data_IF_107792486108
#
_entry.id   IF_107792486108
#
_cell.length_a   1.000
_cell.length_b   1.000
_cell.length_c   1.000
_cell.angle_alpha   90.00
_cell.angle_beta   90.00
_cell.angle_gamma   90.00
#
_symmetry.space_group_name_H-M   'P 1'
#
loop_
_entity.id
_entity.type
_entity.pdbx_description
1 polymer ?
#
# COMPACT_ATOMS: atom_id res chain seq x y z
N UNK A 1 32.25 11.69 -2.91
CA UNK A 1 30.83 11.88 -2.50
C UNK A 1 29.92 11.33 -4.16
N UNK A 2 29.49 10.33 -3.93
CA UNK A 2 28.84 9.38 -4.87
C UNK A 2 26.87 10.75 -4.95
N UNK A 3 27.38 10.95 -6.00
CA UNK A 3 25.77 11.74 -6.38
C UNK A 3 24.75 11.04 -6.31
N UNK A 4 23.70 11.59 -5.44
CA UNK A 4 22.52 10.80 -5.40
C UNK A 4 21.45 11.43 -6.46
N UNK A 5 21.57 11.08 -7.52
CA UNK A 5 20.72 11.54 -8.83
C UNK A 5 19.45 11.46 -8.36
N UNK A 6 18.80 11.13 -7.62
CA UNK A 6 17.52 10.69 -7.36
C UNK A 6 16.10 11.47 -6.49
N UNK A 7 17.28 12.02 -5.75
CA UNK A 7 16.54 13.54 -4.65
C UNK A 7 15.64 12.54 -4.11
N UNK A 8 15.57 11.54 -3.52
CA UNK A 8 14.32 10.85 -3.67
C UNK A 8 13.85 11.60 -2.06
N UNK A 9 14.38 12.26 -0.95
CA UNK A 9 14.52 12.99 -0.34
C UNK A 9 13.74 14.49 -0.04
N UNK A 10 13.74 14.48 -1.72
CA UNK A 10 12.89 16.01 -1.98
C UNK A 10 11.97 15.84 -2.30
N UNK A 11 11.38 14.46 -2.72
CA UNK A 11 9.52 14.04 -3.26
C UNK A 11 8.76 14.59 -2.22
N UNK A 12 9.24 14.69 -0.68
CA UNK A 12 8.14 15.26 0.06
C UNK A 12 7.94 17.13 0.18
N UNK A 13 9.18 17.64 -0.24
CA UNK A 13 9.72 19.06 -0.45
C UNK A 13 7.95 20.14 -1.33
N UNK A 14 8.47 19.65 -2.55
CA UNK A 14 7.60 19.92 -3.71
C UNK A 14 7.02 18.60 -4.51
N UNK A 15 6.43 19.32 -5.34
CA UNK A 15 5.18 18.27 -5.92
C UNK A 15 6.51 17.39 -7.40
N UNK A 16 6.43 16.31 -6.57
CA UNK A 16 7.31 15.60 -7.57
C UNK A 16 6.57 14.04 -7.68
N UNK A 17 6.19 13.61 -9.17
CA UNK A 17 6.37 12.57 -9.33
C UNK A 17 7.65 11.16 -10.16
N UNK A 18 7.52 10.09 -8.92
CA UNK A 18 8.50 8.98 -9.56
C UNK A 18 7.62 7.71 -10.00
N UNK A 19 8.57 7.15 -10.83
CA UNK A 19 7.87 6.36 -11.76
C UNK A 19 8.70 5.41 -11.50
N UNK A 20 8.35 4.15 -10.91
CA UNK A 20 9.11 2.73 -10.94
C UNK A 20 8.59 1.44 -11.97
N UNK A 21 9.32 1.80 -12.75
CA UNK A 21 9.36 0.51 -13.88
C UNK A 21 9.92 -0.76 -13.90
N UNK A 22 9.15 -1.80 -13.62
CA UNK A 22 9.51 -3.11 -13.43
C UNK A 22 9.09 -3.81 -14.47
N UNK A 23 9.87 -5.15 -14.64
CA UNK A 23 9.46 -6.07 -15.83
C UNK A 23 8.88 -7.14 -15.10
N UNK A 24 7.76 -7.26 -15.90
CA UNK A 24 6.79 -8.58 -15.54
C UNK A 24 7.46 -10.26 -15.53
N UNK A 25 8.26 -10.12 -16.49
CA UNK A 25 8.95 -11.66 -16.57
C UNK A 25 10.12 -11.83 -16.10
N UNK A 26 11.16 -10.48 -15.43
CA UNK A 26 12.39 -10.72 -15.55
C UNK A 26 12.52 -10.67 -13.20
N UNK A 27 12.19 -11.59 -12.59
CA UNK A 27 12.29 -11.45 -11.09
C UNK A 27 13.24 -10.83 -10.44
N UNK A 28 14.80 -10.54 -11.56
CA UNK A 28 16.05 -10.24 -11.21
C UNK A 28 16.34 -9.33 -10.01
N UNK A 29 15.49 -8.28 -10.54
CA UNK A 29 15.64 -6.52 -10.10
C UNK A 29 14.54 -6.50 -9.32
N UNK A 30 13.69 -7.20 -8.57
CA UNK A 30 12.52 -7.18 -7.93
C UNK A 30 12.98 -6.61 -6.63
N UNK A 31 14.63 -7.27 -6.39
CA UNK A 31 15.11 -6.92 -4.80
C UNK A 31 15.44 -5.39 -4.45
N UNK A 32 15.93 -4.95 -5.97
CA UNK A 32 16.25 -3.31 -6.19
C UNK A 32 15.29 -2.52 -6.10
N UNK A 33 14.22 -2.96 -6.18
CA UNK A 33 12.96 -1.68 -6.17
C UNK A 33 12.75 -1.90 -4.83
N UNK A 34 12.55 -3.30 -3.97
CA UNK A 34 12.12 -3.55 -2.99
C UNK A 34 13.40 -2.35 -1.99
N UNK A 35 14.38 -2.69 -2.19
CA UNK A 35 15.79 -1.46 -1.48
C UNK A 35 14.92 -0.46 -1.73
N UNK A 36 14.89 0.20 -2.90
CA UNK A 36 14.65 1.71 -3.00
C UNK A 36 13.46 2.17 -2.48
N UNK A 37 12.14 1.27 -2.09
CA UNK A 37 11.26 1.70 -1.29
C UNK A 37 11.46 2.06 0.19
N UNK A 38 12.20 0.78 0.17
CA UNK A 38 12.97 1.10 1.84
C UNK A 38 13.22 2.30 2.28
N UNK A 39 14.44 2.77 1.37
CA UNK A 39 15.17 4.19 1.92
C UNK A 39 14.16 5.22 1.27
N UNK A 40 13.40 5.21 -0.01
CA UNK A 40 12.50 6.02 -0.13
C UNK A 40 11.29 6.54 1.07
N UNK A 41 10.82 5.35 1.96
CA UNK A 41 10.12 5.54 3.02
C UNK A 41 11.08 6.23 4.21
N UNK A 42 12.39 5.04 4.64
CA UNK A 42 13.75 5.88 5.95
C UNK A 42 13.76 7.60 5.38
N UNK A 43 14.05 7.87 4.13
CA UNK A 43 14.60 8.70 4.01
C UNK A 43 13.10 10.10 3.95
N UNK A 44 12.32 9.86 3.44
CA UNK A 44 11.13 10.77 4.36
C UNK A 44 9.96 10.69 5.78
N UNK A 45 10.61 10.04 6.37
CA UNK A 45 10.33 9.71 7.67
C UNK A 45 11.32 10.20 8.27
N UNK A 46 13.14 10.21 8.10
CA UNK A 46 13.59 10.91 8.23
C UNK A 46 13.35 12.57 8.73
N UNK A 47 13.07 12.58 7.12
CA UNK A 47 12.62 14.16 6.86
C UNK A 47 11.62 14.90 8.04
N UNK A 48 10.97 13.82 7.63
CA UNK A 48 9.37 14.59 7.84
C UNK A 48 9.65 14.79 10.16
N UNK A 49 10.49 14.05 10.50
CA UNK A 49 10.40 14.22 11.81
C UNK A 49 11.51 14.83 12.49
N UNK A 50 12.74 15.15 11.74
CA UNK A 50 14.26 16.14 12.26
C UNK A 50 13.70 17.39 11.30
N UNK A 51 13.27 17.54 10.36
CA UNK A 51 12.85 18.87 9.13
C UNK A 51 12.11 19.75 9.49
N UNK A 52 10.73 18.82 9.56
CA UNK A 52 9.19 19.43 9.23
C UNK A 52 8.51 19.20 10.91
N UNK A 53 9.09 18.93 11.86
CA UNK A 53 8.39 18.46 13.15
C UNK A 53 7.58 17.71 13.30
N UNK A 54 7.44 16.33 12.27
CA UNK A 54 6.49 15.49 12.35
C UNK A 54 5.61 15.15 10.85
N UNK A 55 5.73 16.18 10.08
CA UNK A 55 5.02 15.75 8.99
C UNK A 55 5.50 16.45 7.93
N UNK A 56 5.39 15.80 6.75
CA UNK A 56 6.17 16.30 5.25
C UNK A 56 4.91 17.89 4.88
N UNK A 57 5.86 18.72 3.72
CA UNK A 57 5.09 19.90 3.68
C UNK A 57 3.86 19.38 2.55
N UNK A 58 4.22 18.07 1.58
CA UNK A 58 3.41 17.81 0.35
C UNK A 58 3.27 16.16 0.85
N UNK A 59 2.05 16.17 0.62
CA UNK A 59 1.55 14.93 0.92
C UNK A 59 2.50 13.60 -0.06
N UNK A 60 2.72 12.79 0.30
CA UNK A 60 3.27 11.87 -0.22
C UNK A 60 2.49 10.47 -0.69
N UNK A 61 1.97 9.82 -1.94
CA UNK A 61 1.36 8.99 -2.00
C UNK A 61 2.06 8.12 -3.02
N UNK A 62 1.94 6.78 -2.55
CA UNK A 62 3.09 5.33 -3.09
C UNK A 62 1.55 5.06 -3.86
N UNK A 63 1.57 4.29 -5.41
CA UNK A 63 0.40 3.56 -5.27
C UNK A 63 1.44 2.34 -6.15
N UNK A 64 1.37 1.45 -5.26
CA UNK A 64 2.06 0.37 -5.41
C UNK A 64 1.27 -0.67 -5.93
N UNK A 65 1.03 -0.50 -7.71
CA UNK A 65 0.87 -1.44 -8.65
C UNK A 65 1.24 -2.71 -8.42
N UNK A 66 0.75 -3.65 -8.98
CA UNK A 66 1.21 -5.34 -8.88
C UNK A 66 2.51 -5.36 -7.46
N UNK A 67 1.88 -4.94 -6.40
CA UNK A 67 2.89 -5.05 -5.29
C UNK A 67 3.31 -6.67 -5.11
N UNK A 68 2.88 -7.38 -5.21
CA UNK A 68 3.38 -9.30 -5.73
C UNK A 68 4.29 -9.01 -6.45
N UNK A 69 4.74 -8.48 -7.64
CA UNK A 69 5.81 -8.44 -8.40
C UNK A 69 6.90 -7.64 -7.74
N UNK A 70 6.70 -6.54 -7.01
CA UNK A 70 7.86 -6.02 -6.23
C UNK A 70 8.69 -6.85 -5.03
N UNK A 71 7.79 -7.91 -3.93
CA UNK A 71 8.25 -9.16 -3.53
C UNK A 71 8.34 -8.57 -2.45
N UNK A 72 8.94 -8.50 -1.19
CA UNK A 72 9.07 -8.44 0.13
C UNK A 72 9.96 -6.73 0.32
N UNK A 73 8.86 -5.77 0.45
CA UNK A 73 9.74 -5.02 1.39
C UNK A 73 10.01 -5.03 2.93
N UNK A 74 11.35 -5.25 3.52
CA UNK A 74 11.45 -5.31 4.74
C UNK A 74 10.60 -4.30 5.30
N UNK A 75 9.81 -5.04 6.72
CA UNK A 75 9.22 -4.22 7.87
C UNK A 75 8.09 -3.13 7.21
N UNK A 76 7.48 -3.54 6.31
CA UNK A 76 6.96 -2.83 5.40
C UNK A 76 5.39 -2.66 6.79
N UNK A 77 5.07 -3.95 7.75
CA UNK A 77 3.76 -3.96 7.98
C UNK A 77 4.19 -2.63 9.16
N UNK A 78 5.03 -2.30 9.80
CA UNK A 78 5.52 -1.22 10.71
C UNK A 78 5.28 -0.37 10.05
N UNK A 79 6.52 0.41 8.89
CA UNK A 79 6.43 1.41 7.54
C UNK A 79 4.93 1.62 7.64
N UNK A 80 3.90 1.35 6.93
CA UNK A 80 2.04 1.57 6.90
C UNK A 80 1.80 1.95 8.15
N UNK A 81 1.99 1.56 9.02
CA UNK A 81 1.29 2.41 10.23
C UNK A 81 1.97 3.52 10.92
N UNK A 82 3.03 3.96 10.56
CA UNK A 82 4.22 4.96 10.81
C UNK A 82 4.02 5.98 9.60
N UNK A 83 4.12 5.84 8.63
CA UNK A 83 4.20 6.80 7.55
C UNK A 83 2.49 7.92 7.62
N UNK A 84 1.81 7.56 7.95
CA UNK A 84 0.33 7.80 8.12
C UNK A 84 0.65 9.35 8.89
N UNK A 85 0.96 9.48 10.12
CA UNK A 85 1.65 10.70 10.74
C UNK A 85 2.43 11.44 10.68
N UNK A 86 3.21 11.12 9.07
CA UNK A 86 4.61 12.29 8.78
C UNK A 86 3.69 12.64 7.16
N UNK A 87 1.97 12.47 6.90
CA UNK A 87 1.75 12.75 5.84
C UNK A 87 2.19 12.30 4.34
N UNK A 88 2.53 10.93 4.38
CA UNK A 88 2.77 9.56 3.46
C UNK A 88 1.71 8.85 3.55
N UNK A 89 1.37 8.42 2.82
CA UNK A 89 0.24 7.16 2.14
C UNK A 89 0.66 6.07 0.95
N UNK A 90 0.05 5.02 1.26
CA UNK A 90 0.05 3.88 0.45
C UNK A 90 -1.28 3.47 0.22
N UNK A 91 -1.19 2.80 -1.11
CA UNK A 91 -2.01 2.47 -1.86
C UNK A 91 -1.40 1.01 -2.83
N UNK A 92 -1.98 0.08 -1.75
CA UNK A 92 -1.82 -1.24 -1.83
C UNK A 92 -2.35 -1.64 -3.40
N UNK A 93 -1.88 -2.23 -4.89
CA UNK A 93 -3.03 -2.84 -5.24
C UNK A 93 -2.54 -4.27 -5.74
N UNK A 94 -3.75 -5.04 -5.57
CA UNK A 94 -3.25 -6.72 -5.63
C UNK A 94 -4.76 -7.21 -6.38
N UNK A 95 -4.12 -8.39 -6.94
CA UNK A 95 -5.50 -9.23 -7.60
C UNK A 95 -5.98 -10.33 -6.53
N UNK A 96 -5.77 -10.44 -5.46
CA UNK A 96 -6.25 -11.51 -4.23
C UNK A 96 -5.52 -10.70 -3.06
N UNK A 97 -6.06 -11.64 -2.25
CA UNK A 97 -5.74 -11.55 -0.39
C UNK A 97 -4.62 -12.52 -0.76
N UNK A 98 -4.73 -13.53 -1.22
CA UNK A 98 -3.73 -14.23 -1.18
C UNK A 98 -2.18 -14.18 -1.78
N UNK A 99 -2.19 -13.42 -2.84
CA UNK A 99 -0.74 -12.79 -2.89
C UNK A 99 -0.25 -11.88 -1.83
N UNK A 100 -0.70 -11.56 -1.39
CA UNK A 100 -0.16 -10.63 -0.21
C UNK A 100 0.31 -11.92 0.75
N UNK A 101 -0.50 -12.64 1.43
CA UNK A 101 -0.61 -14.16 2.44
C UNK A 101 0.55 -14.37 1.91
N UNK A 102 1.24 -15.01 0.84
CA UNK A 102 2.00 -15.43 0.18
C UNK A 102 3.19 -14.94 0.68
N UNK A 103 3.40 -13.83 0.32
CA UNK A 103 4.99 -12.88 0.60
C UNK A 103 4.93 -12.37 2.22
N UNK A 104 3.82 -11.99 2.84
CA UNK A 104 3.66 -11.68 4.06
C UNK A 104 3.47 -12.60 5.22
N UNK A 105 3.19 -13.46 4.88
CA UNK A 105 2.21 -14.43 5.87
C UNK A 105 1.55 -14.00 6.88
N UNK A 106 2.27 -14.17 8.06
CA UNK A 106 0.81 -13.76 8.91
C UNK A 106 0.79 -11.87 9.42
N UNK A 107 2.11 -11.25 9.07
CA UNK A 107 1.47 -10.07 8.57
C UNK A 107 0.81 -9.56 7.71
N UNK A 108 0.33 -10.03 6.79
CA UNK A 108 -0.63 -9.91 5.89
C UNK A 108 -2.06 -8.83 6.40
N UNK A 109 -2.10 -9.74 7.29
CA UNK A 109 -3.60 -9.14 8.07
C UNK A 109 -3.63 -7.97 8.94
N UNK A 110 -1.97 -7.71 9.28
CA UNK A 110 -1.56 -6.21 9.93
C UNK A 110 -1.62 -5.27 8.90
N UNK A 111 -1.01 -5.59 7.47
CA UNK A 111 -1.14 -4.81 6.34
C UNK A 111 -2.18 -4.34 5.71
N UNK A 112 -3.24 -5.39 5.37
CA UNK A 112 -4.83 -5.04 5.19
C UNK A 112 -5.36 -3.81 6.47
N UNK A 113 -4.99 -4.60 7.79
CA UNK A 113 -6.03 -3.33 8.85
C UNK A 113 -5.40 -2.32 9.12
N UNK A 114 -4.10 -2.25 9.00
CA UNK A 114 -3.60 -0.68 8.48
C UNK A 114 -4.15 0.18 7.12
N UNK A 115 -5.07 -0.37 6.39
CA UNK A 115 -5.60 -0.26 5.35
C UNK A 115 -7.10 0.59 5.64
N UNK A 116 -7.15 1.77 5.61
CA UNK A 116 -8.60 2.38 6.20
C UNK A 116 -9.58 2.20 5.31
N UNK A 117 -9.17 2.25 4.07
CA UNK A 117 -10.25 1.92 2.64
C UNK A 117 -9.52 0.99 1.82
N UNK A 118 -10.93 -0.10 1.47
CA UNK A 118 -10.49 -1.13 0.42
C UNK A 118 -11.53 -1.23 -0.43
N UNK A 119 -10.67 -0.77 -1.76
CA UNK A 119 -11.27 -0.76 -3.13
C UNK A 119 -11.56 -2.26 -3.42
N UNK A 120 -12.91 -2.73 -3.98
CA UNK A 120 -13.06 -4.43 -4.18
C UNK A 120 -13.71 -3.77 -5.94
N UNK A 121 -12.88 -4.33 -6.91
CA UNK A 121 -13.28 -4.05 -8.43
C UNK A 121 -13.32 -5.51 -8.89
N UNK A 122 -14.02 -6.63 -8.03
CA UNK A 122 -14.58 -7.92 -8.49
C UNK A 122 -13.22 -8.99 -8.09
N UNK A 123 -13.76 -10.13 -8.16
CA UNK A 123 -12.54 -11.20 -8.12
C UNK A 123 -12.90 -12.24 -8.02
N UNK A 124 -12.27 -13.78 -8.97
CA UNK A 124 -12.99 -14.92 -8.69
C UNK A 124 -12.53 -16.01 -7.78
N UNK A 125 -11.81 -15.86 -7.14
CA UNK A 125 -11.27 -16.51 -5.47
C UNK A 125 -12.70 -16.06 -4.27
N UNK A 126 -13.22 -17.67 -3.86
CA UNK A 126 -13.82 -17.49 -3.17
C UNK A 126 -13.76 -17.15 -1.66
N UNK A 127 -12.68 -17.51 -1.32
CA UNK A 127 -12.16 -16.61 0.37
C UNK A 127 -12.50 -14.95 0.54
N UNK A 128 -11.91 -14.74 -0.87
CA UNK A 128 -11.65 -12.89 -0.40
C UNK A 128 -13.05 -12.79 -0.90
N UNK A 129 -14.33 -13.08 -1.98
CA UNK A 129 -15.39 -12.50 -1.65
C UNK A 129 -16.11 -12.67 -0.69
N UNK A 130 -15.92 -13.76 -0.24
CA UNK A 130 -16.45 -14.62 1.68
C UNK A 130 -16.02 -13.09 2.51
N UNK A 131 -14.57 -13.24 2.98
CA UNK A 131 -14.06 -12.19 3.48
C UNK A 131 -15.08 -10.33 3.16
N UNK A 132 -14.97 -10.42 2.14
CA UNK A 132 -15.63 -8.68 1.92
C UNK A 132 -17.13 -8.85 1.92
N UNK A 133 -17.98 -9.81 1.45
CA UNK A 133 -19.31 -9.81 1.68
C UNK A 133 -19.79 -9.98 3.42
N UNK A 134 -18.64 -10.31 4.47
CA UNK A 134 -18.50 -10.27 5.64
C UNK A 134 -18.61 -8.95 6.52
N UNK A 135 -17.79 -8.45 5.76
CA UNK A 135 -17.21 -6.82 6.07
C UNK A 135 -17.92 -5.83 5.47
N UNK A 136 -18.81 -6.43 4.38
CA UNK A 136 -20.19 -5.54 3.85
C UNK A 136 -21.35 -5.95 5.10
N UNK A 137 -21.42 -6.82 5.65
CA UNK A 137 -22.45 -6.84 6.40
C UNK A 137 -23.48 -7.33 5.88
N UNK A 138 -24.72 -7.50 6.27
CA UNK A 138 -25.87 -7.87 6.05
C UNK A 138 -27.08 -5.99 6.24
N UNK A 139 -27.59 -6.26 5.40
CA UNK A 139 -28.58 -5.20 5.58
C UNK A 139 -30.22 -5.73 5.45
N UNK A 140 -31.18 -5.29 7.00
CA UNK A 140 -31.81 -5.71 6.79
C UNK A 140 -33.07 -4.87 6.24
N UNK A 141 -34.08 -5.60 4.39
CA UNK A 141 -34.61 -4.77 3.66
C UNK A 141 -36.19 -5.35 4.38
N UNK A 142 -37.18 -4.51 4.85
CA UNK A 142 -38.54 -4.13 5.37
C UNK A 142 -39.31 -4.32 4.02
N UNK A 143 -39.70 -5.29 3.41
CA UNK A 143 -40.49 -5.77 2.39
C UNK A 143 -42.09 -5.27 2.93
N UNK A 144 -42.94 -4.53 2.23
CA UNK A 144 -43.80 -3.87 2.51
C UNK A 144 -44.97 -4.81 2.30
N UNK A 145 -45.51 -5.69 3.26
CA UNK A 145 -46.62 -6.54 2.95
C UNK A 145 -47.60 -6.29 1.95
N UNK A 146 -47.22 -6.19 0.58
CA UNK A 146 -48.29 -5.91 -0.41
C UNK A 146 -47.69 -6.46 -1.92
N UNK A 147 -46.15 -6.82 -2.29
CA UNK A 147 -46.01 -7.05 -3.36
C UNK A 147 -45.50 -8.86 -3.57
N UNK A 148 -46.28 -9.53 -3.36
CA UNK A 148 -45.96 -11.22 -4.19
C UNK A 148 -47.10 -11.34 -4.99
N UNK A 149 -46.99 -12.07 -6.17
CA UNK A 149 -47.71 -12.06 -7.25
C UNK A 149 -48.32 -13.84 -7.05
#
# INVERSE_FOLDING_TARGET
METDEMELDTIGDRKTALFVIISDTDDTFNFVVSILYTQLFNLLCDKADDEYGGRLPVHVRCLLDEFANIGQIPKFEKLIATIRSREISASIILQSQSQLKAIYKDNADTIVGNCDTTLFLGGKEKTTLKEISEILGKETIVRPLGCMP
#
